data_IF_378488126890
#
_entry.id   IF_378488126890
#
_cell.length_a   1.000
_cell.length_b   1.000
_cell.length_c   1.000
_cell.angle_alpha   90.00
_cell.angle_beta   90.00
_cell.angle_gamma   90.00
#
_symmetry.space_group_name_H-M   'P 1'
#
loop_
_entity.id
_entity.type
_entity.pdbx_description
1 polymer ?
#
# COMPACT_ATOMS: atom_id res chain seq x y z
N UNK A 1 -9.37 30.24 14.39
CA UNK A 1 -7.72 30.02 14.36
C UNK A 1 -7.06 30.01 13.55
N UNK A 2 -5.65 30.05 13.45
CA UNK A 2 -4.66 29.96 12.21
C UNK A 2 -3.89 28.84 12.70
N UNK A 3 -3.00 28.55 11.44
CA UNK A 3 -2.03 27.40 11.13
C UNK A 3 -0.96 27.96 11.62
N UNK A 4 -0.44 27.16 12.70
CA UNK A 4 1.22 27.56 13.21
C UNK A 4 2.27 26.54 12.64
N UNK A 5 3.31 26.09 12.90
CA UNK A 5 4.15 25.14 12.41
C UNK A 5 3.72 23.71 11.62
N UNK A 6 3.60 23.71 10.61
CA UNK A 6 3.63 22.22 10.10
C UNK A 6 4.90 22.15 9.80
N UNK A 7 4.96 20.68 9.28
CA UNK A 7 5.80 19.27 8.87
C UNK A 7 5.49 18.60 8.49
N UNK A 8 5.93 17.28 6.88
CA UNK A 8 5.89 16.09 6.52
C UNK A 8 7.15 15.33 6.47
N UNK A 9 7.28 14.52 6.50
CA UNK A 9 8.48 13.64 6.44
C UNK A 9 8.00 12.19 5.87
N UNK A 10 8.52 11.62 4.94
CA UNK A 10 8.40 10.51 4.18
C UNK A 10 9.59 9.67 3.84
N UNK A 11 9.29 7.99 4.06
CA UNK A 11 10.46 7.76 4.26
C UNK A 11 10.52 6.02 3.69
N UNK A 12 11.15 5.25 2.69
CA UNK A 12 10.53 4.16 2.34
C UNK A 12 10.56 2.74 3.32
N UNK A 13 11.74 3.29 4.84
CA UNK A 13 11.49 2.06 5.73
C UNK A 13 13.00 1.32 5.54
N UNK A 14 13.00 0.29 5.66
CA UNK A 14 14.26 -0.58 5.56
C UNK A 14 14.36 -2.15 4.88
N UNK A 15 12.54 -2.40 4.48
CA UNK A 15 12.76 -3.47 3.96
C UNK A 15 11.25 -3.21 2.48
N UNK A 16 10.75 -2.35 2.23
CA UNK A 16 10.46 -2.16 0.89
C UNK A 16 11.13 -1.34 -0.13
N UNK A 17 10.91 -1.70 -1.54
CA UNK A 17 12.02 -1.24 -1.98
C UNK A 17 11.61 0.14 -2.76
N UNK A 18 9.84 0.15 -3.35
CA UNK A 18 9.70 1.92 -3.52
C UNK A 18 9.00 2.38 -1.53
N UNK A 19 8.39 3.38 -2.00
CA UNK A 19 7.72 4.54 -0.81
C UNK A 19 6.02 4.59 -2.01
N UNK A 20 4.89 3.38 -1.50
CA UNK A 20 4.30 3.35 -1.97
C UNK A 20 2.92 4.71 -1.14
N UNK A 21 3.41 5.11 -0.15
CA UNK A 21 3.38 6.34 0.73
C UNK A 21 2.77 7.51 -0.26
N UNK A 22 2.02 8.69 -0.12
CA UNK A 22 2.13 9.96 -0.38
C UNK A 22 1.62 10.64 0.63
N UNK A 23 1.80 11.95 0.85
CA UNK A 23 1.50 12.81 1.65
C UNK A 23 1.14 14.54 1.25
N UNK A 24 -0.11 15.28 1.71
CA UNK A 24 -0.46 16.57 1.40
C UNK A 24 -0.37 17.61 2.85
N UNK A 25 0.93 18.14 2.66
CA UNK A 25 0.42 19.57 3.30
C UNK A 25 0.39 20.69 2.95
N UNK A 26 -0.69 20.97 2.80
CA UNK A 26 -1.28 22.33 2.15
C UNK A 26 -2.54 23.24 2.60
N UNK A 27 -1.67 24.29 3.46
CA UNK A 27 -2.64 24.80 4.39
C UNK A 27 -4.18 25.50 3.85
N UNK A 28 -5.21 25.16 3.79
CA UNK A 28 -5.99 24.70 4.73
C UNK A 28 -5.79 22.94 4.91
N UNK A 29 -5.44 22.26 4.19
CA UNK A 29 -5.59 20.96 3.77
C UNK A 29 -4.61 19.99 4.14
N UNK A 30 -4.45 19.24 5.39
CA UNK A 30 -3.70 18.04 5.09
C UNK A 30 -4.15 16.37 4.95
N UNK A 31 -3.04 15.51 4.63
CA UNK A 31 -3.38 14.64 4.39
C UNK A 31 -2.00 13.45 4.58
N UNK A 32 -2.61 12.25 4.93
CA UNK A 32 -1.55 11.13 4.28
C UNK A 32 -2.48 10.03 3.67
N UNK A 33 -1.81 8.91 2.82
CA UNK A 33 -2.39 7.95 1.87
C UNK A 33 -1.39 6.64 1.98
N UNK A 34 -1.72 5.90 2.03
CA UNK A 34 -0.87 4.07 1.96
C UNK A 34 -1.28 3.65 0.98
N UNK A 35 -0.60 3.62 0.18
CA UNK A 35 -0.67 2.73 -1.19
C UNK A 35 -0.75 1.47 -0.55
N UNK A 36 -1.56 0.85 -1.16
CA UNK A 36 -1.87 -1.20 -0.99
C UNK A 36 -1.67 -1.86 -2.93
N UNK A 37 -0.86 -2.02 -2.92
CA UNK A 37 -0.62 -2.75 -4.50
C UNK A 37 -0.27 -4.16 -4.62
N UNK A 38 -0.11 -4.37 -5.70
CA UNK A 38 0.66 -5.13 -6.15
C UNK A 38 2.05 -4.10 -7.38
N UNK A 39 3.20 -4.72 -7.19
CA UNK A 39 4.70 -4.21 -7.95
C UNK A 39 4.86 -2.82 -7.75
N UNK A 40 3.91 -1.93 -8.16
CA UNK A 40 3.96 0.00 -7.74
C UNK A 40 2.79 0.38 -8.27
N UNK A 41 1.68 -0.51 -7.50
CA UNK A 41 0.45 0.15 -7.81
C UNK A 41 -0.37 0.63 -6.74
N UNK A 42 0.16 0.61 -5.80
CA UNK A 42 0.31 1.50 -4.39
C UNK A 42 0.78 3.03 -4.57
N UNK A 43 2.09 3.12 -4.95
CA UNK A 43 2.29 4.30 -5.39
C UNK A 43 0.98 5.50 -6.44
N UNK A 44 0.72 4.38 -7.52
CA UNK A 44 -0.12 4.97 -8.44
C UNK A 44 -1.34 5.62 -7.32
N UNK A 45 -1.94 4.41 -6.38
CA UNK A 45 -3.04 4.61 -6.06
C UNK A 45 -3.02 5.93 -4.90
N UNK A 46 -2.18 6.18 -3.84
CA UNK A 46 -2.19 7.01 -3.14
C UNK A 46 -1.63 8.11 -3.94
N UNK A 47 -0.55 8.16 -4.87
CA UNK A 47 -0.32 9.36 -5.74
C UNK A 47 -2.13 10.28 -6.37
N UNK A 48 -3.04 9.07 -7.04
CA UNK A 48 -3.95 9.89 -7.62
C UNK A 48 -4.72 10.13 -6.48
N UNK A 49 -4.86 10.11 -5.15
CA UNK A 49 -5.31 10.66 -3.84
C UNK A 49 -5.00 11.74 -3.67
N UNK A 50 -3.83 11.78 -3.61
CA UNK A 50 -2.96 13.56 -3.15
C UNK A 50 -2.94 14.24 -4.41
N UNK A 51 -3.26 13.92 -6.22
CA UNK A 51 -3.86 14.52 -6.70
C UNK A 51 -5.34 14.88 -6.94
N UNK A 52 -6.14 14.75 -6.46
CA UNK A 52 -7.31 14.70 -6.02
C UNK A 52 -6.97 15.89 -4.96
N UNK A 53 -6.92 15.85 -3.98
CA UNK A 53 -7.02 16.67 -2.86
C UNK A 53 -5.77 18.71 -3.71
N UNK A 54 -5.67 18.42 -4.23
CA UNK A 54 -5.20 19.41 -5.00
C UNK A 54 -5.95 20.06 -5.83
N UNK A 55 -7.26 19.89 -6.04
CA UNK A 55 -8.04 20.47 -6.95
C UNK A 55 -9.17 20.76 -6.09
N UNK A 56 -10.30 22.03 -7.00
CA UNK A 56 -11.39 22.34 -5.88
C UNK A 56 -12.28 21.71 -6.54
N UNK A 57 -13.38 20.81 -5.41
CA UNK A 57 -14.37 20.47 -6.19
C UNK A 57 -15.47 20.74 -6.62
N UNK A 58 -15.93 20.02 -7.68
CA UNK A 58 -16.27 20.27 -9.02
C UNK A 58 -18.01 21.30 -8.49
N UNK A 59 -18.63 21.13 -7.51
CA UNK A 59 -19.22 21.37 -6.72
C UNK A 59 -18.99 22.11 -5.88
N UNK A 60 -19.74 23.48 -5.27
CA UNK A 60 -19.40 23.68 -3.87
C UNK A 60 -19.70 23.11 -2.85
N UNK A 61 -19.26 23.07 -1.59
CA UNK A 61 -19.33 22.30 -0.59
C UNK A 61 -20.33 23.06 0.64
N UNK A 62 -21.33 22.38 0.75
CA UNK A 62 -22.24 23.37 1.72
C UNK A 62 -21.77 22.99 3.55
N UNK A 63 -20.69 22.24 3.53
CA UNK A 63 -20.18 22.18 5.00
C UNK A 63 -18.84 21.61 4.99
N UNK A 64 -18.13 21.40 5.87
CA UNK A 64 -16.72 21.20 6.13
C UNK A 64 -16.64 19.65 5.70
N UNK A 65 -17.44 19.16 5.98
CA UNK A 65 -17.44 17.49 6.55
C UNK A 65 -17.92 16.83 4.95
N UNK A 66 -18.58 17.84 4.03
CA UNK A 66 -19.00 17.36 2.98
C UNK A 66 -18.03 17.76 1.74
N UNK A 67 -16.83 18.86 2.34
CA UNK A 67 -15.45 19.26 1.86
C UNK A 67 -14.53 17.99 1.45
N UNK A 68 -14.52 17.39 2.94
CA UNK A 68 -13.76 16.34 2.86
C UNK A 68 -13.86 14.67 2.06
N UNK A 69 -15.57 14.94 2.10
CA UNK A 69 -16.08 13.65 1.62
C UNK A 69 -15.99 13.65 0.38
N UNK A 70 -16.25 14.78 -0.41
CA UNK A 70 -16.33 15.19 -2.04
C UNK A 70 -14.78 14.78 -2.55
N UNK A 71 -13.95 15.16 -1.73
CA UNK A 71 -12.86 15.32 -1.73
C UNK A 71 -12.15 13.86 -2.02
N UNK A 72 -12.17 13.22 -1.13
CA UNK A 72 -12.34 11.51 -0.70
C UNK A 72 -13.07 10.70 -1.84
N UNK A 73 -14.24 10.81 -2.21
CA UNK A 73 -15.09 10.41 -2.94
C UNK A 73 -14.54 10.42 -4.65
N UNK A 74 -14.16 11.85 -5.21
CA UNK A 74 -13.31 12.22 -6.17
C UNK A 74 -11.88 11.58 -6.82
N UNK A 75 -11.50 11.16 -5.26
CA UNK A 75 -10.01 10.11 -4.90
C UNK A 75 -10.68 8.76 -5.25
N UNK A 76 -11.38 8.20 -5.08
CA UNK A 76 -11.86 6.55 -5.26
C UNK A 76 -12.40 6.59 -6.41
N UNK A 77 -13.04 7.88 -6.86
CA UNK A 77 -13.71 7.36 -8.74
C UNK A 77 -12.46 7.59 -9.65
N UNK A 78 -11.41 8.48 -9.09
CA UNK A 78 -10.02 8.85 -10.14
C UNK A 78 -9.41 7.27 -9.75
N UNK A 79 -8.81 6.66 -8.90
CA UNK A 79 -8.27 5.26 -8.37
C UNK A 79 -8.99 4.09 -8.97
N UNK A 80 -10.18 3.77 -8.95
CA UNK A 80 -11.38 2.94 -9.35
C UNK A 80 -11.10 3.18 -10.51
N UNK A 81 -11.32 4.10 -11.82
CA UNK A 81 -11.11 4.43 -12.97
C UNK A 81 -9.75 3.96 -13.68
N UNK A 82 -8.95 3.83 -12.88
CA UNK A 82 -7.56 3.95 -13.19
C UNK A 82 -7.24 2.58 -13.38
N UNK A 83 -8.00 1.67 -12.21
CA UNK A 83 -7.80 0.26 -11.88
C UNK A 83 -8.36 -0.83 -12.69
N UNK A 84 -9.70 -0.22 -13.50
CA UNK A 84 -10.66 -0.86 -14.37
C UNK A 84 -9.90 -0.74 -15.61
N UNK A 85 -9.48 0.78 -15.96
CA UNK A 85 -8.64 0.81 -17.44
C UNK A 85 -7.59 0.23 -17.79
N UNK A 86 -6.65 -0.10 -16.34
CA UNK A 86 -5.17 -0.48 -17.02
C UNK A 86 -5.30 -1.97 -16.18
N UNK A 87 -5.39 -2.96 -16.64
CA UNK A 87 -5.49 -4.70 -15.89
C UNK A 87 -3.78 -4.33 -15.13
N UNK A 88 -3.19 -3.85 -15.69
CA UNK A 88 -1.41 -3.78 -14.49
C UNK A 88 -1.89 -3.43 -13.21
N UNK A 89 -2.79 -2.13 -12.39
CA UNK A 89 -3.23 -2.22 -11.76
C UNK A 89 -4.38 -2.36 -10.81
N UNK A 90 -5.30 -3.63 -11.43
CA UNK A 90 -6.19 -3.91 -11.64
C UNK A 90 -5.91 -4.35 -10.21
N UNK A 91 -7.11 -3.90 -8.68
CA UNK A 91 -6.85 -4.32 -7.31
C UNK A 91 -5.75 -3.17 -6.70
N UNK A 92 -5.85 -2.18 -7.26
CA UNK A 92 -4.86 -1.21 -6.67
C UNK A 92 -5.92 -0.63 -5.84
N UNK A 93 -4.82 0.09 -4.43
CA UNK A 93 -6.04 1.01 -3.45
C UNK A 93 -5.02 2.06 -2.69
N UNK A 94 -5.70 2.75 -1.89
CA UNK A 94 -5.22 3.32 -0.91
C UNK A 94 -5.53 3.37 0.65
N UNK A 95 -5.45 3.75 1.33
CA UNK A 95 -5.59 4.73 2.86
C UNK A 95 -5.78 6.08 2.51
N UNK A 96 -7.02 6.24 3.32
CA UNK A 96 -6.64 8.11 3.55
C UNK A 96 -7.43 8.85 4.48
N UNK A 97 -6.46 9.86 5.15
CA UNK A 97 -6.78 10.25 6.23
C UNK A 97 -6.49 11.66 6.04
N UNK A 98 -7.33 12.38 5.91
CA UNK A 98 -7.53 13.55 5.57
C UNK A 98 -7.96 14.73 6.31
N UNK A 99 -7.08 15.79 6.90
CA UNK A 99 -7.54 16.68 7.66
C UNK A 99 -7.54 18.37 7.27
N UNK A 100 -8.99 19.02 7.26
CA UNK A 100 -9.04 20.47 7.22
C UNK A 100 -9.62 21.60 7.94
N UNK A 101 -8.85 22.32 7.41
CA UNK A 101 -8.41 23.25 9.50
C UNK A 101 -9.37 24.60 9.09
N UNK A 102 -10.55 24.81 9.39
CA UNK A 102 -11.98 25.47 9.26
C UNK A 102 -12.35 26.39 10.12
N UNK A 103 -12.32 27.50 10.38
CA UNK A 103 -13.15 28.29 11.79
C UNK A 103 -13.14 28.24 12.84
N UNK A 104 -12.17 27.00 13.65
CA UNK A 104 -11.53 26.92 14.70
C UNK A 104 -11.88 25.55 14.88
N UNK A 105 -12.33 24.85 14.14
CA UNK A 105 -12.62 23.13 14.14
C UNK A 105 -11.70 22.73 13.16
N UNK A 106 -10.94 21.37 13.20
CA UNK A 106 -10.47 20.40 12.66
C UNK A 106 -11.36 19.45 12.26
N UNK A 107 -11.61 19.40 10.51
CA UNK A 107 -12.92 18.67 10.03
C UNK A 107 -11.52 17.20 9.25
N UNK A 108 -11.89 16.10 10.16
CA UNK A 108 -11.17 14.81 9.11
C UNK A 108 -12.55 13.71 8.55
N UNK A 109 -11.83 13.54 7.53
CA UNK A 109 -12.62 12.66 6.60
C UNK A 109 -11.43 11.42 6.58
N UNK A 110 -11.77 9.95 6.90
CA UNK A 110 -11.11 8.83 7.23
C UNK A 110 -11.25 7.94 6.37
N UNK A 111 -10.67 6.98 5.60
CA UNK A 111 -10.75 5.68 5.23
C UNK A 111 -9.52 4.72 4.91
N UNK A 112 -9.40 3.51 5.79
CA UNK A 112 -8.50 2.47 6.34
C UNK A 112 -7.76 2.92 7.47
N UNK A 113 -6.60 2.40 7.73
CA UNK A 113 -5.82 2.40 9.45
C UNK A 113 -4.87 3.09 9.24
N UNK A 114 -4.72 4.03 8.09
CA UNK A 114 -3.81 5.06 8.76
C UNK A 114 -4.53 6.44 9.64
N UNK A 115 -4.04 6.65 10.96
CA UNK A 115 -4.35 7.34 12.10
C UNK A 115 -4.21 8.88 11.65
N UNK A 116 -4.71 9.91 12.34
CA UNK A 116 -4.95 11.08 13.25
C UNK A 116 -5.12 10.71 14.67
N UNK A 117 -4.05 11.36 14.67
CA UNK A 117 -3.83 12.01 16.41
C UNK A 117 -4.20 13.14 17.09
N UNK A 118 -4.38 14.05 17.76
CA UNK A 118 -4.31 15.11 18.33
C UNK A 118 -3.24 15.34 20.04
N UNK A 119 -2.05 15.97 19.65
CA UNK A 119 -1.16 16.52 21.19
C UNK A 119 -1.52 17.61 21.70
N UNK A 120 -2.14 17.18 23.28
CA UNK A 120 -2.96 18.73 23.86
C UNK A 120 -2.76 18.08 25.22
N UNK A 121 -2.26 19.40 25.83
CA UNK A 121 -2.09 19.27 27.31
C UNK A 121 -1.21 18.77 27.92
N UNK A 122 -0.20 18.06 27.43
CA UNK A 122 0.96 16.91 27.42
C UNK A 122 0.29 14.94 26.84
N UNK A 123 -0.45 15.22 26.57
CA UNK A 123 -1.33 13.48 26.33
C UNK A 123 -1.52 13.60 24.43
N UNK A 124 -1.14 12.21 24.07
CA UNK A 124 -1.20 12.02 23.19
C UNK A 124 -2.61 11.43 22.57
N UNK A 125 -3.85 11.58 21.77
CA UNK A 125 -4.72 10.75 21.68
C UNK A 125 -5.20 10.82 20.21
N UNK A 126 -5.28 9.41 19.77
CA UNK A 126 -5.98 9.16 18.51
C UNK A 126 -7.28 9.45 18.53
N UNK A 127 -7.22 10.15 17.23
CA UNK A 127 -8.54 10.83 16.88
C UNK A 127 -9.77 10.03 15.53
N UNK A 128 -8.86 9.02 15.18
CA UNK A 128 -9.78 8.15 13.71
C UNK A 128 -9.84 6.60 14.06
N UNK A 129 -10.46 6.15 14.02
CA UNK A 129 -11.25 4.99 14.35
C UNK A 129 -10.73 4.01 13.40
N UNK A 130 -9.74 2.86 13.47
CA UNK A 130 -8.80 2.52 11.96
C UNK A 130 -9.89 1.27 11.72
N UNK A 131 -10.07 1.14 10.07
CA UNK A 131 -11.23 0.14 9.15
C UNK A 131 -10.03 -0.92 8.72
N UNK A 132 -10.07 -1.95 10.07
CA UNK A 132 -9.54 -3.17 9.84
C UNK A 132 -9.15 -4.29 10.78
N UNK A 133 -9.21 -5.30 10.20
CA UNK A 133 -10.22 -6.56 11.10
C UNK A 133 -10.12 -6.80 12.79
N UNK A 134 -8.79 -6.26 12.84
CA UNK A 134 -8.91 -6.40 14.33
C UNK A 134 -9.68 -5.03 15.12
N UNK A 135 -9.68 -3.94 14.65
CA UNK A 135 -10.43 -3.17 14.93
C UNK A 135 -11.97 -3.02 15.13
N UNK A 136 -11.97 -3.78 14.15
CA UNK A 136 -13.87 -4.67 14.48
C UNK A 136 -14.12 -5.18 15.46
N UNK A 137 -12.98 -6.36 15.22
CA UNK A 137 -13.09 -7.68 16.43
C UNK A 137 -12.87 -6.98 17.76
N UNK A 138 -12.26 -5.96 17.89
CA UNK A 138 -11.75 -4.98 19.10
C UNK A 138 -13.00 -4.43 19.28
N UNK A 139 -13.91 -3.95 18.62
CA UNK A 139 -14.96 -2.97 18.87
C UNK A 139 -16.40 -4.07 19.15
N UNK A 140 -16.23 -5.06 18.61
CA UNK A 140 -17.75 -6.75 18.62
C UNK A 140 -16.82 -6.64 20.45
N UNK A 141 -15.56 -6.41 21.08
CA UNK A 141 -15.45 -7.62 21.91
C UNK A 141 -15.04 -9.14 21.74
N UNK A 142 -14.60 -9.06 20.43
CA UNK A 142 -14.17 -10.85 20.29
C UNK A 142 -12.76 -10.97 20.86
N UNK A 143 -11.68 -9.59 20.73
CA UNK A 143 -10.65 -9.59 20.99
C UNK A 143 -9.99 -8.70 21.56
N UNK A 144 -9.13 -8.66 22.60
CA UNK A 144 -8.50 -7.48 23.86
C UNK A 144 -7.55 -7.16 22.56
N UNK A 145 -6.84 -6.10 23.56
CA UNK A 145 -5.74 -5.08 22.71
C UNK A 145 -4.49 -5.96 22.31
N UNK A 146 -4.05 -6.32 23.78
CA UNK A 146 -3.17 -7.38 23.93
C UNK A 146 -3.13 -8.93 22.75
N UNK A 147 -4.52 -9.05 21.97
CA UNK A 147 -4.48 -10.13 21.44
C UNK A 147 -4.29 -9.50 19.66
N UNK A 148 -5.07 -7.96 20.05
CA UNK A 148 -4.77 -7.72 18.07
C UNK A 148 -3.46 -7.04 18.10
N UNK A 149 -2.64 -6.43 18.70
CA UNK A 149 -1.33 -5.98 18.46
C UNK A 149 -0.45 -7.93 17.81
N UNK A 150 -0.80 -8.54 18.63
CA UNK A 150 0.01 -10.12 17.84
C UNK A 150 -0.88 -10.58 16.87
N UNK A 151 -2.27 -10.03 16.58
CA UNK A 151 -2.82 -11.32 15.49
C UNK A 151 -2.34 -11.40 14.17
N UNK A 152 -2.45 -12.56 13.23
CA UNK A 152 -1.90 -12.82 11.97
C UNK A 152 -2.58 -12.15 11.37
N UNK A 153 -3.74 -11.28 11.28
CA UNK A 153 -4.17 -10.53 10.39
C UNK A 153 -4.41 -9.14 10.82
N UNK A 154 -3.90 -8.52 11.58
CA UNK A 154 -3.29 -7.10 12.09
C UNK A 154 -3.55 -6.15 10.65
N UNK A 155 -2.47 -6.18 10.02
CA UNK A 155 -2.42 -5.30 8.58
C UNK A 155 -3.44 -6.10 7.88
N UNK A 156 -5.14 -6.48 7.82
CA UNK A 156 -5.73 -6.43 7.13
C UNK A 156 -7.11 -5.60 7.14
N UNK A 157 -6.75 -4.29 6.30
CA UNK A 157 -8.08 -3.58 5.88
C UNK A 157 -9.00 -3.72 5.69
N UNK A 158 -10.16 -3.04 6.12
CA UNK A 158 -11.60 -3.48 5.74
C UNK A 158 -12.07 -2.74 4.43
N UNK A 159 -11.41 -1.52 4.95
CA UNK A 159 -11.85 -0.31 3.75
C UNK A 159 -10.47 0.23 3.07
N UNK A 160 -10.50 0.69 2.02
CA UNK A 160 -9.76 1.19 1.40
C UNK A 160 -10.67 2.05 0.05
N UNK A 161 -9.59 2.92 -0.38
CA UNK A 161 -9.98 3.62 -1.33
C UNK A 161 -9.73 3.23 -3.18
N UNK A 162 -10.59 3.13 -3.81
CA UNK A 162 -10.15 2.65 -5.33
C UNK A 162 -10.67 1.13 -5.30
N UNK A 163 -10.78 -0.08 -4.60
CA UNK A 163 -11.32 -0.59 -4.45
C UNK A 163 -12.74 -1.21 -5.73
N UNK A 164 -13.57 -0.22 -4.99
CA UNK A 164 -14.90 -0.30 -5.18
C UNK A 164 -15.43 1.26 -5.77
N UNK A 165 -16.35 1.48 -6.55
CA UNK A 165 -16.90 2.57 -7.00
C UNK A 165 -17.15 3.65 -6.36
N UNK A 166 -18.02 3.11 -5.16
CA UNK A 166 -18.76 4.19 -4.22
C UNK A 166 -17.63 3.70 -2.58
N UNK A 167 -17.20 4.39 -1.75
CA UNK A 167 -16.53 4.33 -0.41
C UNK A 167 -17.38 4.90 0.62
N UNK A 168 -17.16 4.13 1.88
CA UNK A 168 -18.08 4.97 3.04
C UNK A 168 -16.69 5.99 3.60
N UNK A 169 -17.52 7.02 3.96
CA UNK A 169 -16.06 7.78 4.33
C UNK A 169 -16.49 8.56 6.03
N UNK A 170 -15.49 8.18 6.87
CA UNK A 170 -15.87 8.39 8.03
C UNK A 170 -15.24 9.76 8.58
N UNK A 171 -16.76 11.18 8.56
CA UNK A 171 -16.31 12.21 8.73
C UNK A 171 -16.91 12.74 9.85
N UNK A 172 -15.72 13.29 9.97
CA UNK A 172 -16.38 14.16 11.70
C UNK A 172 -15.29 15.36 11.96
N UNK A 173 -15.97 16.42 13.31
CA UNK A 173 -15.17 17.51 13.67
C UNK A 173 -14.42 16.94 14.83
N UNK A 174 -13.28 18.27 15.26
CA UNK A 174 -12.56 18.14 16.22
C UNK A 174 -12.38 19.57 16.75
N UNK A 175 -12.76 19.95 17.75
CA UNK A 175 -12.48 21.09 18.38
C UNK A 175 -11.70 21.79 18.47
N UNK A 176 -11.11 22.65 18.37
CA UNK A 176 -8.97 23.01 18.74
C UNK A 176 -8.93 24.23 19.66
N UNK A 177 -8.15 24.31 20.09
CA UNK A 177 -7.01 25.29 21.06
C UNK A 177 -6.41 25.57 20.23
N UNK A 178 -5.66 26.81 20.79
CA UNK A 178 -4.45 27.13 20.66
C UNK A 178 -3.47 26.54 20.99
N UNK A 179 -2.01 25.99 20.87
CA UNK A 179 -1.01 25.12 21.14
C UNK A 179 -1.44 23.77 20.98
N UNK A 180 -2.84 22.93 20.09
CA UNK A 180 -3.06 21.75 19.40
C UNK A 180 -1.74 21.88 18.71
N UNK A 181 -1.33 20.28 18.63
CA UNK A 181 -0.62 19.75 17.23
C UNK A 181 -1.37 18.93 16.95
N UNK A 182 -1.41 17.98 16.09
CA UNK A 182 -2.01 17.44 15.01
C UNK A 182 -1.07 16.41 14.58
N UNK A 183 -0.94 15.14 14.72
CA UNK A 183 -0.33 14.49 13.36
C UNK A 183 -0.91 13.00 13.07
N UNK A 184 -0.79 13.31 11.78
CA UNK A 184 -1.25 12.26 10.40
C UNK A 184 -0.05 11.04 10.44
N UNK A 185 -0.50 9.97 10.29
CA UNK A 185 0.64 9.03 10.17
C UNK A 185 -0.06 7.52 9.56
N UNK A 186 1.13 7.06 8.15
CA UNK A 186 0.65 5.92 7.78
C UNK A 186 0.87 4.57 8.66
N UNK A 187 0.56 3.34 8.86
CA UNK A 187 0.53 2.39 9.50
C UNK A 187 2.26 2.26 10.40
N UNK A 188 3.62 2.38 9.34
CA UNK A 188 4.56 1.90 9.19
C UNK A 188 5.21 2.35 10.53
N UNK A 189 4.77 3.51 11.26
CA UNK A 189 4.99 4.04 11.99
C UNK A 189 4.59 3.68 13.67
N UNK A 190 3.01 3.14 13.62
CA UNK A 190 2.11 2.61 14.90
C UNK A 190 2.49 0.91 14.79
N UNK A 191 2.77 0.27 13.48
CA UNK A 191 3.11 -1.27 13.99
C UNK A 191 4.42 -1.21 13.98
N UNK A 192 5.30 -0.11 14.54
CA UNK A 192 7.10 -0.57 14.43
C UNK A 192 7.04 0.23 16.24
N UNK A 193 6.11 1.59 16.49
CA UNK A 193 6.13 2.30 17.44
C UNK A 193 4.97 2.73 18.54
N UNK A 194 5.21 2.39 19.56
CA UNK A 194 4.17 2.32 20.82
C UNK A 194 3.51 3.78 20.80
N UNK A 195 2.10 4.26 20.87
CA UNK A 195 1.49 5.34 21.16
C UNK A 195 2.10 5.97 22.41
N UNK A 196 2.87 5.51 23.87
CA UNK A 196 3.58 5.72 24.46
C UNK A 196 4.61 6.04 24.13
N UNK A 197 5.32 5.80 23.32
CA UNK A 197 6.75 6.11 22.42
C UNK A 197 6.66 7.61 21.49
N UNK A 198 5.54 7.72 20.68
CA UNK A 198 5.16 8.52 20.04
C UNK A 198 5.17 9.94 20.78
N UNK A 199 4.00 9.55 21.97
CA UNK A 199 3.84 10.68 22.69
C UNK A 199 5.13 11.05 23.57
N UNK A 200 6.06 10.04 23.46
CA UNK A 200 7.51 10.84 24.66
C UNK A 200 8.21 11.34 23.21
N UNK A 201 7.84 10.73 22.19
CA UNK A 201 8.86 12.00 20.89
C UNK A 201 8.24 13.25 20.62
N UNK A 202 7.12 13.06 20.83
CA UNK A 202 6.41 14.85 20.16
C UNK A 202 6.79 15.16 21.43
N UNK A 203 6.40 14.95 22.53
CA UNK A 203 6.60 16.21 24.01
C UNK A 203 8.11 16.73 23.55
N UNK A 204 9.17 15.47 23.79
CA UNK A 204 10.30 16.03 23.87
C UNK A 204 10.91 17.16 22.47
N UNK A 205 9.78 17.48 21.42
CA UNK A 205 10.59 17.62 20.35
C UNK A 205 8.89 18.79 19.93
N UNK A 206 8.43 19.10 21.03
CA UNK A 206 7.39 19.71 21.04
C UNK A 206 7.00 21.09 20.40
N UNK A 207 8.37 22.01 20.16
CA UNK A 207 9.01 23.12 19.57
C UNK A 207 9.06 23.15 18.28
N UNK A 208 9.15 21.56 17.98
CA UNK A 208 9.93 21.97 16.45
C UNK A 208 9.24 20.32 16.06
N UNK A 209 8.07 20.48 15.32
CA UNK A 209 7.40 19.08 14.52
C UNK A 209 8.45 18.65 13.43
N UNK A 210 9.42 19.34 12.99
CA UNK A 210 9.74 18.73 11.37
C UNK A 210 10.86 17.70 12.58
N UNK A 211 11.99 18.38 13.35
CA UNK A 211 12.47 17.42 14.29
C UNK A 211 11.78 16.46 14.69
N UNK A 212 10.16 16.25 15.12
CA UNK A 212 9.60 15.11 16.01
C UNK A 212 9.66 14.35 14.43
N UNK A 213 9.02 15.05 13.73
CA UNK A 213 8.53 14.27 12.51
C UNK A 213 9.71 13.34 12.16
N UNK A 214 10.91 13.61 12.28
CA UNK A 214 12.22 12.86 11.67
C UNK A 214 12.52 11.83 12.79
N UNK A 215 12.46 12.07 13.79
CA UNK A 215 13.00 11.28 15.35
C UNK A 215 11.49 9.99 15.18
N UNK A 216 10.51 10.37 15.08
CA UNK A 216 9.52 9.28 14.62
C UNK A 216 9.66 8.32 13.12
N UNK A 217 10.24 9.01 12.37
CA UNK A 217 10.64 8.58 11.27
C UNK A 217 11.75 7.55 11.87
N UNK A 218 12.70 8.44 12.27
CA UNK A 218 13.90 7.11 12.66
C UNK A 218 13.42 6.21 13.74
N UNK A 219 12.44 6.37 14.58
CA UNK A 219 12.08 5.44 15.91
C UNK A 219 11.43 4.35 15.20
N UNK A 220 10.57 4.70 14.15
CA UNK A 220 9.91 3.17 13.12
C UNK A 220 10.94 2.19 12.66
N UNK A 221 12.27 3.03 12.20
CA UNK A 221 13.19 2.84 11.30
C UNK A 221 14.15 1.85 11.98
N UNK A 222 13.93 2.22 13.33
CA UNK A 222 14.66 1.62 14.68
C UNK A 222 14.13 0.29 15.03
N UNK A 223 12.74 0.25 15.28
CA UNK A 223 11.82 -0.67 15.39
C UNK A 223 12.14 -2.04 14.50
N UNK A 224 11.71 -1.16 13.41
CA UNK A 224 12.17 -2.45 11.99
C UNK A 224 12.41 -1.69 10.89
N UNK A 225 11.51 -0.61 10.57
CA UNK A 225 11.23 -0.16 9.15
C UNK A 225 10.86 -1.20 8.04
N UNK A 226 9.70 -2.07 8.77
CA UNK A 226 9.04 -3.07 7.47
C UNK A 226 8.29 -2.67 6.88
N UNK A 227 7.60 -1.23 7.07
CA UNK A 227 7.02 -0.77 6.02
C UNK A 227 7.10 0.63 5.38
N UNK A 228 7.02 1.43 4.34
CA UNK A 228 6.81 2.82 4.13
C UNK A 228 6.23 3.36 5.72
N UNK A 229 6.65 4.88 5.97
CA UNK A 229 6.97 5.34 7.09
C UNK A 229 6.64 7.08 6.82
N UNK A 230 5.04 7.56 6.88
CA UNK A 230 4.88 8.91 6.56
C UNK A 230 4.05 9.71 7.75
N UNK A 231 4.65 10.64 7.92
CA UNK A 231 4.15 11.76 9.11
C UNK A 231 3.82 12.85 8.64
N UNK A 232 2.54 13.50 9.14
CA UNK A 232 2.52 15.01 8.73
C UNK A 232 2.11 15.93 10.05
N UNK A 233 2.44 16.49 10.58
CA UNK A 233 2.13 17.57 11.65
C UNK A 233 1.38 19.04 11.14
N UNK A 234 0.90 19.70 11.90
CA UNK A 234 0.15 20.71 11.90
C UNK A 234 -0.53 21.16 13.59
N UNK A 235 0.31 22.69 13.38
CA UNK A 235 -0.19 23.31 15.21
C UNK A 235 -1.21 24.13 14.65
N UNK A 236 -1.86 24.41 15.62
CA UNK A 236 -3.23 25.45 15.70
C UNK A 236 -2.66 26.41 16.39
N UNK A 237 -2.68 27.26 16.09
CA UNK A 237 -2.10 28.63 16.78
C UNK A 237 -3.26 29.69 16.67
N UNK A 238 -3.62 30.51 17.92
CA UNK A 238 -4.65 31.95 17.88
C UNK A 238 -4.32 33.00 16.72
N UNK A 239 -5.61 33.08 16.38
CA UNK A 239 -5.44 34.22 15.15
C UNK A 239 -4.73 35.36 15.23
N UNK A 240 -3.27 35.67 14.80
CA UNK A 240 -2.70 36.61 15.03
C UNK A 240 -3.91 37.95 14.52
N UNK A 241 -3.98 39.07 15.05
CA UNK A 241 -5.13 40.12 14.43
C UNK A 241 -4.61 41.27 13.57
N UNK A 242 -4.60 40.35 12.55
CA UNK A 242 -4.05 41.54 10.88
C UNK A 242 -2.90 41.55 11.15
N UNK A 243 -2.10 40.72 10.72
CA UNK A 243 -0.42 40.51 10.68
C UNK A 243 -0.38 40.11 8.79
N UNK A 244 0.65 40.11 8.15
CA UNK A 244 0.62 39.21 6.77
C UNK A 244 1.37 37.87 7.28
N UNK A 245 0.84 37.14 6.46
CA UNK A 245 1.45 36.12 6.30
C UNK A 245 2.46 36.25 5.07
N UNK A 246 3.89 36.19 6.15
CA UNK A 246 5.05 35.64 5.55
C UNK A 246 5.35 34.23 4.84
N UNK A 247 4.82 33.98 3.28
CA UNK A 247 4.93 32.74 2.91
C UNK A 247 6.39 32.75 2.79
N UNK A 248 7.53 32.01 2.86
CA UNK A 248 8.58 31.96 2.73
C UNK A 248 8.32 30.63 1.45
N UNK A 249 9.14 31.08 0.26
CA UNK A 249 9.01 30.77 -1.14
C UNK A 249 9.74 28.80 -1.17
N UNK A 250 8.60 27.98 -1.73
CA UNK A 250 8.88 26.95 -1.86
C UNK A 250 10.28 27.20 -2.88
N UNK A 251 10.93 25.60 -2.80
CA UNK A 251 12.22 25.88 -3.58
C UNK A 251 11.53 24.76 -4.79
N UNK A 252 11.19 24.98 -5.89
CA UNK A 252 10.78 24.28 -7.04
C UNK A 252 11.90 24.27 -7.51
N UNK A 253 12.25 22.86 -8.09
CA UNK A 253 13.47 22.08 -8.89
C UNK A 253 13.51 21.48 -10.33
N UNK A 254 12.90 22.80 -10.58
CA UNK A 254 12.85 22.61 -12.40
C UNK A 254 14.49 23.24 -13.04
N UNK A 255 15.14 22.34 -13.04
CA UNK A 255 16.31 22.35 -13.85
C UNK A 255 16.70 22.00 -15.62
N UNK A 256 16.28 22.52 -16.16
CA UNK A 256 16.84 22.61 -17.36
C UNK A 256 17.50 24.18 -18.29
N UNK A 257 17.87 24.05 -19.08
CA UNK A 257 18.86 24.92 -20.24
C UNK A 257 19.64 25.77 -19.54
N UNK A 258 20.97 25.47 -19.71
CA UNK A 258 22.20 25.79 -20.17
C UNK A 258 22.63 26.82 -19.96
N UNK A 259 23.86 27.81 -19.46
CA UNK A 259 24.53 28.71 -20.26
C UNK A 259 26.16 28.28 -20.16
N UNK A 260 26.89 27.39 -20.89
CA UNK A 260 28.33 27.52 -20.90
C UNK A 260 29.07 28.57 -21.64
N UNK A 261 29.96 29.25 -21.02
CA UNK A 261 31.05 29.93 -21.76
C UNK A 261 32.38 30.88 -21.11
N UNK A 262 33.13 30.92 -21.32
CA UNK A 262 34.79 31.38 -21.39
C UNK A 262 35.73 30.08 -20.17
N UNK A 263 36.60 29.51 -21.38
CA UNK A 263 37.55 29.22 -21.78
C UNK A 263 38.95 29.83 -21.21
N UNK A 264 39.92 28.68 -20.53
CA UNK A 264 41.41 29.30 -21.29
C UNK A 264 41.72 27.88 -21.49
N UNK A 265 42.35 27.26 -22.53
CA UNK A 265 43.32 26.84 -23.13
C UNK A 265 44.64 26.16 -23.09
N UNK A 266 44.03 24.37 -23.58
CA UNK A 266 44.98 24.13 -24.59
C UNK A 266 46.78 24.12 -24.67
N UNK A 267 47.34 23.41 -25.35
CA UNK A 267 46.93 22.35 -26.70
C UNK A 267 47.86 20.99 -26.14
N UNK A 268 47.19 20.01 -27.30
CA UNK A 268 47.83 18.18 -27.28
C UNK A 268 49.00 18.10 -27.70
N UNK A 269 49.67 16.71 -28.05
CA UNK A 269 50.50 15.93 -28.78
C UNK A 269 50.12 14.68 -28.66
N UNK A 270 50.37 13.75 -30.35
CA UNK A 270 49.78 12.71 -30.75
C UNK A 270 51.01 11.63 -30.46
N UNK A 271 50.41 10.34 -30.37
CA UNK A 271 51.37 8.97 -31.03
C UNK A 271 52.28 8.69 -30.83
N UNK A 272 52.58 7.07 -30.98
CA UNK A 272 53.12 6.37 -31.17
C UNK A 272 55.33 5.78 -30.30
N UNK A 273 55.12 4.96 -29.00
CA UNK A 273 54.86 4.03 -29.28
C UNK A 273 56.15 3.03 -28.76
N UNK A 274 56.25 2.07 -27.97
CA UNK A 274 57.42 1.05 -27.82
C UNK A 274 57.23 0.43 -26.79
N UNK A 275 58.36 -1.21 -26.45
CA UNK A 275 58.06 -1.83 -25.76
C UNK A 275 59.11 -1.42 -24.50
N UNK A 276 59.38 -2.06 -23.60
CA UNK A 276 58.30 -2.90 -22.47
C UNK A 276 59.36 -2.77 -20.76
N UNK A 277 58.46 -3.30 -19.72
CA UNK A 277 57.57 -4.78 -19.57
C UNK A 277 56.63 -4.20 -18.16
N UNK A 278 56.81 -5.56 -17.24
CA UNK A 278 56.49 -4.88 -15.98
C UNK A 278 55.63 -5.80 -14.77
N UNK A 279 54.45 -6.57 -15.65
CA UNK A 279 53.55 -7.59 -15.38
C UNK A 279 52.60 -7.23 -14.08
N UNK A 280 51.61 -7.24 -13.97
CA UNK A 280 50.30 -8.10 -12.73
C UNK A 280 49.37 -8.38 -13.10
N UNK A 281 48.31 -9.75 -12.70
CA UNK A 281 47.39 -9.34 -13.16
C UNK A 281 46.49 -9.53 -12.04
N UNK A 282 45.09 -9.12 -11.16
CA UNK A 282 44.52 -10.11 -11.61
C UNK A 282 43.23 -9.24 -13.00
N UNK A 283 42.47 -10.13 -13.61
CA UNK A 283 41.50 -11.73 -13.12
C UNK A 283 39.96 -11.02 -12.34
N UNK A 284 39.06 -10.83 -13.62
CA UNK A 284 37.87 -11.17 -12.53
C UNK A 284 36.76 -11.69 -13.89
N UNK A 285 36.53 -12.18 -14.91
CA UNK A 285 35.82 -12.83 -16.06
C UNK A 285 35.14 -13.87 -15.57
N UNK A 286 35.43 -14.53 -13.99
CA UNK A 286 34.36 -15.45 -13.80
C UNK A 286 33.07 -14.49 -13.01
N UNK A 287 33.31 -13.84 -12.79
CA UNK A 287 31.95 -13.35 -12.21
C UNK A 287 31.12 -13.24 -12.88
N UNK A 288 30.55 -12.34 -14.15
CA UNK A 288 30.10 -13.08 -15.45
C UNK A 288 29.20 -14.13 -15.65
N UNK A 289 30.48 -14.91 -15.67
CA UNK A 289 30.07 -16.68 -15.99
C UNK A 289 28.94 -16.97 -14.79
N UNK A 290 29.52 -17.36 -13.70
CA UNK A 290 28.71 -17.29 -12.41
C UNK A 290 27.35 -16.89 -12.83
N UNK A 291 27.17 -15.31 -12.79
CA UNK A 291 26.13 -14.69 -13.01
C UNK A 291 24.76 -15.15 -14.39
N UNK A 292 25.85 -15.32 -15.39
CA UNK A 292 24.65 -16.13 -16.40
C UNK A 292 24.66 -17.54 -16.24
N UNK A 293 25.47 -18.48 -15.49
CA UNK A 293 24.87 -19.71 -14.73
C UNK A 293 23.99 -19.90 -14.04
N UNK A 294 23.66 -19.05 -13.28
CA UNK A 294 22.88 -18.89 -12.09
C UNK A 294 21.43 -18.48 -13.01
N UNK A 295 21.01 -17.41 -13.60
CA UNK A 295 20.25 -17.11 -14.63
C UNK A 295 19.53 -18.44 -15.36
N UNK A 296 20.54 -19.16 -16.27
CA UNK A 296 20.10 -20.31 -16.62
C UNK A 296 19.38 -21.25 -15.59
N UNK A 297 20.13 -21.64 -14.65
CA UNK A 297 19.84 -22.66 -13.14
C UNK A 297 18.29 -21.81 -12.94
N UNK A 298 17.82 -20.68 -12.65
CA UNK A 298 16.74 -20.11 -12.31
C UNK A 298 15.48 -20.34 -13.07
N UNK A 299 15.73 -20.19 -14.68
CA UNK A 299 15.13 -20.43 -15.63
C UNK A 299 14.93 -22.13 -15.86
N UNK A 300 15.80 -22.62 -15.59
CA UNK A 300 15.75 -24.04 -15.76
C UNK A 300 14.77 -24.94 -14.60
N UNK A 301 14.63 -24.20 -13.35
CA UNK A 301 13.76 -24.78 -12.05
C UNK A 301 12.61 -24.01 -12.55
N UNK A 302 12.13 -22.76 -12.71
CA UNK A 302 10.69 -22.52 -13.72
C UNK A 302 10.18 -23.11 -14.49
N UNK A 303 11.15 -23.53 -15.60
CA UNK A 303 10.35 -24.63 -16.42
C UNK A 303 9.84 -26.10 -16.09
N UNK A 304 11.03 -26.43 -14.92
CA UNK A 304 10.26 -27.93 -14.05
C UNK A 304 9.35 -27.29 -13.34
N UNK A 305 9.49 -26.73 -12.87
CA UNK A 305 8.23 -26.36 -11.86
C UNK A 305 6.78 -26.23 -12.86
N UNK A 306 6.59 -25.71 -13.41
CA UNK A 306 5.89 -25.13 -14.65
C UNK A 306 5.14 -26.23 -15.39
N UNK A 307 6.20 -27.33 -15.92
CA UNK A 307 6.37 -28.89 -16.54
C UNK A 307 5.39 -29.66 -15.43
N UNK A 308 6.03 -29.81 -14.18
CA UNK A 308 5.23 -30.54 -13.00
C UNK A 308 4.11 -29.95 -12.69
N UNK A 309 3.47 -28.95 -12.75
CA UNK A 309 2.30 -28.32 -12.56
C UNK A 309 1.49 -28.73 -13.35
N UNK A 310 1.67 -28.24 -14.70
CA UNK A 310 1.11 -28.47 -16.33
C UNK A 310 0.74 -30.30 -16.15
N UNK A 311 1.16 -31.32 -15.53
CA UNK A 311 0.80 -32.51 -15.25
C UNK A 311 -0.04 -32.94 -13.79
N UNK A 312 -0.13 -32.10 -12.87
CA UNK A 312 -0.95 -32.42 -11.60
C UNK A 312 -2.53 -31.96 -12.46
N UNK A 313 -3.52 -32.71 -11.95
CA UNK A 313 -4.73 -32.58 -12.20
C UNK A 313 -5.58 -32.05 -10.67
N UNK A 314 -6.69 -32.18 -10.98
CA UNK A 314 -7.51 -31.32 -9.85
C UNK A 314 -9.03 -31.90 -10.33
N UNK A 315 -10.22 -31.97 -9.22
CA UNK A 315 -11.32 -32.37 -9.33
C UNK A 315 -12.20 -30.81 -8.94
N UNK A 316 -13.23 -30.81 -9.48
CA UNK A 316 -13.90 -29.29 -9.49
C UNK A 316 -15.40 -29.64 -9.75
N UNK A 317 -16.44 -28.60 -10.55
CA UNK A 317 -17.72 -28.30 -10.95
C UNK A 317 -17.26 -27.70 -12.10
N UNK A 318 -17.97 -27.70 -13.12
CA UNK A 318 -18.42 -27.18 -14.33
C UNK A 318 -19.07 -25.83 -14.52
N UNK A 319 -19.42 -25.15 -15.40
CA UNK A 319 -20.45 -24.48 -15.26
C UNK A 319 -21.69 -24.87 -15.90
N UNK A 320 -22.04 -26.07 -15.72
CA UNK A 320 -23.19 -26.83 -15.82
C UNK A 320 -23.82 -27.40 -14.29
N UNK A 321 -22.82 -27.88 -13.36
CA UNK A 321 -22.58 -27.75 -12.22
C UNK A 321 -22.38 -29.73 -12.13
N UNK A 322 -21.67 -30.05 -12.86
CA UNK A 322 -21.47 -30.98 -13.16
C UNK A 322 -20.09 -31.51 -12.79
N UNK A 323 -19.18 -32.44 -11.91
CA UNK A 323 -18.14 -32.89 -11.82
C UNK A 323 -17.33 -33.16 -12.71
N UNK A 324 -16.23 -32.30 -13.00
CA UNK A 324 -15.62 -32.77 -13.74
C UNK A 324 -13.55 -32.46 -13.17
N UNK A 325 -13.31 -33.57 -13.98
CA UNK A 325 -11.68 -33.24 -13.94
C UNK A 325 -10.67 -32.65 -14.78
N UNK A 326 -10.25 -31.16 -13.54
CA UNK A 326 -9.57 -30.52 -14.69
C UNK A 326 -7.82 -31.15 -14.60
N UNK A 327 -7.25 -30.91 -15.69
CA UNK A 327 -5.90 -30.84 -15.55
C UNK A 327 -5.25 -29.31 -15.70
N UNK A 328 -4.66 -29.07 -14.65
CA UNK A 328 -3.66 -28.24 -14.43
C UNK A 328 -3.64 -27.76 -13.27
N UNK A 329 -3.74 -26.26 -12.71
CA UNK A 329 -3.83 -25.92 -11.64
C UNK A 329 -4.94 -24.80 -11.01
N UNK A 330 -5.80 -25.00 -10.10
CA UNK A 330 -6.74 -24.72 -9.72
C UNK A 330 -6.80 -22.74 -9.03
N UNK A 331 -6.01 -22.17 -10.34
CA UNK A 331 -5.86 -20.73 -10.32
C UNK A 331 -6.13 -20.08 -11.96
N UNK A 332 -6.98 -19.48 -11.88
CA UNK A 332 -7.48 -18.11 -13.10
C UNK A 332 -6.41 -17.47 -13.28
N UNK A 333 -5.28 -17.03 -14.02
CA UNK A 333 -4.51 -16.06 -14.09
C UNK A 333 -5.81 -14.70 -14.74
N UNK A 334 -5.14 -13.56 -14.10
CA UNK A 334 -5.81 -12.20 -14.94
C UNK A 334 -5.91 -12.31 -16.01
N UNK A 335 -7.00 -11.53 -15.91
CA UNK A 335 -7.72 -11.50 -18.14
C UNK A 335 -7.93 -13.43 -18.56
N UNK A 336 -8.81 -13.67 -17.24
CA UNK A 336 -9.16 -14.94 -17.67
C UNK A 336 -9.09 -16.12 -18.02
N UNK A 337 -7.72 -15.91 -18.27
CA UNK A 337 -6.52 -17.23 -18.82
C UNK A 337 -6.65 -18.31 -17.96
N UNK A 338 -7.62 -19.50 -18.35
CA UNK A 338 -7.72 -20.36 -17.23
C UNK A 338 -6.45 -21.54 -17.35
N UNK A 339 -5.20 -21.67 -16.34
CA UNK A 339 -4.49 -22.92 -16.41
C UNK A 339 -4.95 -24.30 -15.98
N UNK A 340 -5.98 -24.36 -16.80
CA UNK A 340 -6.69 -25.53 -16.49
C UNK A 340 -7.29 -25.88 -17.23
N UNK A 341 -7.54 -27.10 -18.19
CA UNK A 341 -8.54 -28.22 -19.00
C UNK A 341 -9.34 -29.03 -18.23
N UNK A 342 -10.76 -28.77 -18.71
CA UNK A 342 -11.34 -30.28 -18.78
C UNK A 342 -10.79 -31.49 -19.37
N UNK A 343 -10.56 -32.11 -18.63
CA UNK A 343 -9.88 -33.80 -19.40
C UNK A 343 -11.31 -34.96 -19.15
N UNK A 344 -11.84 -34.52 -18.40
CA UNK A 344 -13.02 -36.16 -17.89
C UNK A 344 -14.37 -34.62 -17.36
N UNK A 345 -15.57 -35.24 -17.86
CA UNK A 345 -17.05 -34.67 -17.74
C UNK A 345 -17.52 -35.93 -16.97
N UNK A 346 -17.87 -35.60 -16.08
CA UNK A 346 -18.81 -36.76 -14.99
C UNK A 346 -20.44 -36.27 -15.66
N UNK A 347 -21.26 -37.50 -15.70
CA UNK A 347 -22.71 -37.06 -15.61
C UNK A 347 -23.45 -36.99 -13.98
N UNK A 348 -22.08 -37.09 -12.81
CA UNK A 348 -23.00 -36.70 -12.10
C UNK A 348 -22.82 -35.36 -11.51
N UNK A 349 -24.10 -34.44 -11.13
CA UNK A 349 -24.15 -33.20 -10.78
C UNK A 349 -24.02 -32.97 -9.31
N UNK A 350 -23.03 -32.27 -8.72
CA UNK A 350 -22.56 -31.51 -7.43
C UNK A 350 -23.93 -31.44 -7.02
N UNK A 351 -24.74 -30.77 -7.11
CA UNK A 351 -25.96 -31.18 -6.68
C UNK A 351 -26.75 -32.26 -5.81
N UNK A 352 -26.25 -32.86 -6.53
CA UNK A 352 -26.72 -34.48 -6.35
C UNK A 352 -25.55 -35.15 -4.77
N UNK A 353 -24.42 -34.38 -4.70
CA UNK A 353 -23.36 -34.96 -3.81
C UNK A 353 -23.69 -33.57 -1.92
N UNK A 354 -23.56 -34.61 -1.32
CA UNK A 354 -23.84 -34.00 0.23
C UNK A 354 -22.59 -33.12 0.33
N UNK A 355 -23.12 -32.26 1.31
CA UNK A 355 -21.87 -30.91 1.61
C UNK A 355 -20.36 -31.69 2.11
N UNK A 356 -20.77 -32.94 2.71
CA UNK A 356 -19.56 -33.12 3.44
C UNK A 356 -18.99 -34.17 2.26
N UNK A 357 -19.34 -34.31 0.51
CA UNK A 357 -18.96 -35.19 -0.20
C UNK A 357 -18.45 -34.14 -0.91
N UNK A 358 -18.93 -32.81 -1.08
CA UNK A 358 -18.33 -31.78 -2.03
C UNK A 358 -17.15 -31.02 -1.37
N UNK A 359 -17.01 -31.55 -0.25
CA UNK A 359 -15.88 -30.78 0.78
C UNK A 359 -14.82 -31.58 0.40
N UNK A 360 -14.97 -32.72 0.18
CA UNK A 360 -14.05 -34.14 -0.36
C UNK A 360 -13.53 -34.62 -1.58
N UNK A 361 -14.46 -33.87 -2.14
CA UNK A 361 -14.46 -34.15 -3.82
C UNK A 361 -13.67 -32.86 -4.76
N UNK A 362 -14.25 -31.69 -4.15
CA UNK A 362 -13.74 -30.51 -4.10
C UNK A 362 -12.78 -29.81 -3.30
N UNK A 363 -11.65 -30.47 -2.86
CA UNK A 363 -10.63 -30.47 -1.73
C UNK A 363 -9.13 -29.05 -2.78
N UNK A 364 -9.88 -29.78 -4.25
CA UNK A 364 -8.57 -28.56 -5.01
C UNK A 364 -7.27 -29.59 -4.67
N UNK A 365 -7.28 -30.59 -3.82
CA UNK A 365 -5.95 -31.09 -4.09
C UNK A 365 -4.96 -31.50 -5.44
N UNK A 366 -3.88 -31.30 -5.66
CA UNK A 366 -3.21 -31.87 -7.03
C UNK A 366 -2.89 -33.17 -7.18
N UNK A 367 -3.71 -33.69 -7.53
CA UNK A 367 -3.38 -35.41 -8.01
C UNK A 367 -2.96 -36.06 -9.45
N UNK A 368 -2.64 -37.12 -9.77
CA UNK A 368 -2.03 -38.07 -10.55
C UNK A 368 -3.47 -38.07 -11.54
N UNK A 369 -3.29 -38.58 -12.70
CA UNK A 369 -4.69 -38.01 -14.00
C UNK A 369 -5.52 -39.57 -13.61
N UNK A 370 -5.12 -40.44 -13.17
CA UNK A 370 -5.47 -42.09 -12.55
C UNK A 370 -6.30 -42.02 -11.47
N UNK A 371 -5.41 -41.17 -10.41
CA UNK A 371 -5.78 -41.00 -9.51
C UNK A 371 -7.19 -39.76 -9.20
N UNK A 372 -7.45 -39.28 -9.79
CA UNK A 372 -8.81 -38.17 -10.40
C UNK A 372 -9.52 -38.87 -10.50
N UNK A 373 -9.43 -39.39 -12.08
CA UNK A 373 -10.61 -39.98 -11.99
C UNK A 373 -11.02 -41.04 -11.74
N UNK A 374 -10.20 -42.03 -10.97
CA UNK A 374 -10.56 -43.18 -9.87
C UNK A 374 -11.29 -42.38 -9.04
N UNK A 375 -10.98 -41.21 -8.29
CA UNK A 375 -11.89 -40.72 -7.06
C UNK A 375 -13.13 -40.44 -8.35
N UNK A 376 -13.93 -40.06 -8.74
CA UNK A 376 -14.64 -39.20 -9.72
C UNK A 376 -15.91 -40.79 -9.67
N UNK A 377 -14.95 -41.23 -10.39
CA UNK A 377 -15.57 -42.94 -10.82
C UNK A 377 -15.97 -43.75 -9.53
N UNK A 378 -15.61 -43.44 -8.31
CA UNK A 378 -16.25 -44.34 -7.24
C UNK A 378 -17.49 -43.21 -6.94
N UNK A 379 -17.43 -42.03 -7.20
CA UNK A 379 -18.86 -41.30 -7.05
C UNK A 379 -19.79 -41.83 -7.56
N UNK A 380 -19.44 -42.21 -8.95
CA UNK A 380 -20.28 -42.67 -10.41
C UNK A 380 -21.04 -44.03 -10.14
N UNK A 381 -20.15 -44.54 -9.44
CA UNK A 381 -20.59 -46.07 -8.96
C UNK A 381 -21.54 -46.21 -8.26
N UNK A 382 -21.36 -45.30 -6.88
CA UNK A 382 -22.55 -45.39 -5.73
C UNK A 382 -23.41 -44.64 -5.87
N UNK A 383 -23.29 -44.01 -7.02
CA UNK A 383 -24.85 -42.97 -7.66
C UNK A 383 -25.83 -44.28 -8.29
N UNK A 384 -24.94 -45.24 -8.61
CA UNK A 384 -25.74 -46.48 -9.50
C UNK A 384 -26.41 -47.46 -8.65
N UNK A 385 -26.30 -47.29 -7.45
CA UNK A 385 -27.05 -48.39 -6.24
C UNK A 385 -27.76 -48.06 -5.97
#
# INVERSE_FOLDING_TARGET
>A
MTLGRVAGVSDPGRKRRQNEDTYVCKPPLFAVADGVGGASAGEVASGLAAAALREEPREAPRSPAEHVELLIQEANRRIYQRATEDTSLSGMGTTMTVALVDDGVVTFGHVGDSRAYLFRDGELRQVTDDHSLVAELLRDGKLSREEAETHPQRSVITRAIGTDPDVDVDTFPVDVREGDLFLLSTDGLTDMVDDETIQDIVQQNRDDPERAARALVEAANRGGGEDNITVVFFEITAAAGGAETTVMPVHETDDEEDTLSGIERVPTLEHVGSFDEGGRRPANGRRFLYGLLAVVALAGVCVATLWGLSRSHFVGADSGGQVAVYQGVPYDLVGGVRLYRAVYESPVLAAQLTRGERQRLFDHDLRGHDAAIAVVKAYEEDLIR
#
